data_IF_281133943747
#
_entry.id   IF_281133943747
#
_cell.length_a   1.000
_cell.length_b   1.000
_cell.length_c   1.000
_cell.angle_alpha   90.00
_cell.angle_beta   90.00
_cell.angle_gamma   90.00
#
_symmetry.space_group_name_H-M   'P 1'
#
loop_
_entity.id
_entity.type
_entity.pdbx_description
1 polymer ?
#
# COMPACT_ATOMS: atom_id res chain seq x y z
N UNK A 1 9.46 -3.38 10.41
CA UNK A 1 8.23 -4.40 9.85
C UNK A 1 8.87 -5.55 8.91
N UNK A 2 8.89 -6.64 9.74
CA UNK A 2 8.96 -8.12 9.33
C UNK A 2 7.44 -8.34 8.68
N UNK A 3 7.34 -8.20 6.71
CA UNK A 3 6.44 -9.15 6.46
C UNK A 3 6.86 -10.40 6.58
N UNK A 4 6.22 -11.09 7.55
CA UNK A 4 5.91 -12.33 7.54
C UNK A 4 5.34 -12.74 6.44
N UNK A 5 6.47 -13.27 5.67
CA UNK A 5 5.47 -14.26 4.49
C UNK A 5 5.09 -15.77 5.35
N UNK A 6 4.13 -16.23 5.25
CA UNK A 6 3.78 -17.41 5.47
C UNK A 6 4.71 -18.58 4.64
N UNK A 7 5.61 -19.18 5.35
CA UNK A 7 6.32 -20.20 5.24
C UNK A 7 5.77 -21.42 4.36
N UNK A 8 5.49 -21.41 2.51
CA UNK A 8 5.06 -21.95 1.70
C UNK A 8 6.23 -23.49 1.66
N UNK A 9 6.14 -24.21 2.80
CA UNK A 9 6.98 -25.50 2.85
C UNK A 9 5.81 -26.39 1.96
N UNK A 10 6.42 -27.16 0.69
CA UNK A 10 5.23 -28.08 -0.10
C UNK A 10 4.89 -29.38 0.87
N UNK A 11 3.51 -29.38 0.09
CA UNK A 11 3.12 -30.71 0.11
C UNK A 11 2.57 -30.65 -1.57
N UNK A 12 3.40 -32.09 -1.90
CA UNK A 12 2.84 -32.31 -3.16
C UNK A 12 1.61 -33.14 -3.68
N UNK A 13 1.13 -32.80 -4.88
CA UNK A 13 -0.32 -33.39 -4.58
C UNK A 13 -1.57 -32.26 -5.41
N UNK A 14 -1.01 -32.61 -7.29
CA UNK A 14 -2.14 -32.20 -7.93
C UNK A 14 -2.65 -31.04 -8.52
N UNK A 15 -2.71 -30.64 -9.63
CA UNK A 15 -3.23 -29.95 -10.44
C UNK A 15 -3.31 -27.77 -10.14
N UNK A 16 -2.99 -27.56 -10.74
CA UNK A 16 -2.90 -26.12 -10.89
C UNK A 16 -4.24 -25.70 -11.13
N UNK A 17 -5.35 -25.56 -10.66
CA UNK A 17 -6.34 -25.17 -11.02
C UNK A 17 -6.55 -23.09 -10.60
N UNK A 18 -5.99 -22.29 -11.71
CA UNK A 18 -6.49 -21.25 -11.28
C UNK A 18 -7.65 -20.63 -10.55
N UNK A 19 -8.02 -20.06 -9.57
CA UNK A 19 -9.33 -19.95 -9.35
C UNK A 19 -9.34 -18.45 -10.28
N UNK A 20 -9.71 -18.53 -11.53
CA UNK A 20 -10.15 -17.93 -13.05
C UNK A 20 -10.96 -18.55 -14.09
N UNK A 21 -12.07 -17.86 -14.05
CA UNK A 21 -12.96 -18.73 -15.04
C UNK A 21 -12.23 -18.93 -16.42
N UNK A 22 -12.16 -19.91 -17.15
CA UNK A 22 -11.37 -20.00 -18.35
C UNK A 22 -12.13 -19.29 -19.39
N UNK A 23 -11.78 -18.51 -19.97
CA UNK A 23 -12.61 -17.43 -20.56
C UNK A 23 -13.35 -16.07 -20.09
N UNK A 24 -12.74 -15.41 -19.29
CA UNK A 24 -12.40 -14.06 -18.44
C UNK A 24 -11.19 -13.22 -18.82
N UNK A 25 -10.69 -12.32 -19.75
CA UNK A 25 -9.57 -11.70 -19.20
C UNK A 25 -8.93 -11.56 -18.29
N UNK A 26 -7.72 -11.69 -17.63
CA UNK A 26 -7.22 -11.66 -16.57
C UNK A 26 -7.28 -10.24 -16.03
N UNK A 27 -8.10 -9.91 -15.44
CA UNK A 27 -8.52 -7.88 -14.79
C UNK A 27 -6.94 -7.50 -14.76
N UNK A 28 -7.05 -6.55 -14.80
CA UNK A 28 -5.36 -5.45 -14.70
C UNK A 28 -4.20 -5.94 -13.34
N UNK A 29 -5.07 -6.47 -12.49
CA UNK A 29 -4.99 -7.04 -11.40
C UNK A 29 -4.85 -7.99 -11.21
N UNK A 30 -2.97 -9.18 -10.88
CA UNK A 30 -3.17 -10.39 -10.28
C UNK A 30 -3.38 -10.16 -8.87
N UNK A 31 -3.15 -11.28 -8.71
CA UNK A 31 -3.15 -11.82 -7.05
C UNK A 31 -2.12 -11.59 -6.14
N UNK A 32 -0.67 -11.56 -7.51
CA UNK A 32 0.73 -11.46 -6.61
C UNK A 32 0.55 -9.90 -7.20
N UNK A 33 -0.02 -9.42 -7.59
CA UNK A 33 0.36 -7.78 -7.58
C UNK A 33 0.22 -7.12 -6.11
N UNK A 34 1.23 -6.24 -5.63
CA UNK A 34 0.91 -5.45 -4.70
C UNK A 34 -0.18 -4.39 -4.92
N UNK A 35 -1.07 -4.26 -3.94
CA UNK A 35 -1.71 -2.71 -4.01
C UNK A 35 -0.98 -2.28 -3.34
N UNK A 36 -0.60 -0.83 -3.31
CA UNK A 36 -0.32 0.06 -2.58
C UNK A 36 -1.13 1.54 -2.39
N UNK A 37 -1.35 2.44 -1.01
CA UNK A 37 -2.00 3.61 -1.04
C UNK A 37 -2.70 3.81 0.03
N UNK A 38 -3.23 4.66 0.86
CA UNK A 38 -3.58 5.54 1.43
C UNK A 38 -4.96 5.31 1.96
N UNK A 39 -5.29 4.80 3.26
CA UNK A 39 -6.75 3.90 3.46
C UNK A 39 -7.66 3.25 2.07
N UNK A 40 -7.15 2.39 1.92
CA UNK A 40 -7.09 1.72 0.73
C UNK A 40 -8.83 0.55 1.02
N UNK A 41 -9.35 0.21 2.15
CA UNK A 41 -10.47 -0.23 2.40
C UNK A 41 -11.02 0.73 1.78
N UNK A 42 -11.29 2.16 1.71
CA UNK A 42 -12.19 2.47 0.96
C UNK A 42 -12.34 2.94 -0.27
N UNK A 43 -11.19 2.55 -1.19
CA UNK A 43 -11.04 2.13 -2.35
C UNK A 43 -11.63 0.68 -2.98
N UNK A 44 -10.78 -0.18 -2.54
CA UNK A 44 -11.35 -1.79 -2.18
C UNK A 44 -13.26 -1.46 -2.46
N UNK A 45 -13.54 -0.95 -1.36
CA UNK A 45 -15.14 -0.78 -0.92
C UNK A 45 -16.05 -0.02 -2.59
N UNK A 46 -15.28 0.71 -3.01
CA UNK A 46 -15.60 1.55 -3.74
C UNK A 46 -15.94 0.97 -5.44
N UNK A 47 -15.00 0.29 -5.49
CA UNK A 47 -14.60 -0.99 -6.76
C UNK A 47 -15.21 -2.67 -6.19
N UNK A 48 -15.93 -2.02 -5.12
CA UNK A 48 -15.72 -3.71 -4.95
C UNK A 48 -14.88 -4.77 -5.08
N UNK A 49 -13.31 -4.89 -4.93
CA UNK A 49 -12.47 -5.52 -5.44
C UNK A 49 -11.89 -6.20 -3.92
N UNK A 50 -11.95 -7.27 -4.24
CA UNK A 50 -10.83 -7.89 -2.52
C UNK A 50 -9.50 -8.28 -3.13
N UNK A 51 -8.58 -7.80 -2.04
CA UNK A 51 -7.29 -8.04 -2.53
C UNK A 51 -6.49 -8.50 -1.41
N UNK A 52 -5.66 -9.44 -1.36
CA UNK A 52 -5.39 -9.66 -0.11
C UNK A 52 -3.60 -9.31 0.12
N UNK A 53 -2.75 -8.73 -1.08
CA UNK A 53 -1.44 -7.99 -1.09
C UNK A 53 -1.56 -6.66 -0.93
N UNK A 54 -1.97 -6.02 0.28
CA UNK A 54 -2.29 -4.54 0.11
C UNK A 54 -1.06 -4.71 1.12
N UNK A 55 -0.25 -3.08 0.88
CA UNK A 55 -0.05 -1.96 1.73
C UNK A 55 -0.35 -0.56 2.01
N UNK A 56 -1.30 -0.29 2.67
CA UNK A 56 -1.67 0.62 3.37
C UNK A 56 -0.94 1.82 3.78
N UNK A 57 -0.30 2.66 3.96
CA UNK A 57 0.45 4.14 4.46
C UNK A 57 -0.44 4.28 5.99
N UNK A 58 -1.82 4.54 6.05
CA UNK A 58 -2.44 4.73 7.24
C UNK A 58 -2.36 3.70 7.70
N UNK A 59 -1.94 2.61 7.87
CA UNK A 59 -2.21 1.40 8.68
C UNK A 59 -0.27 1.25 9.07
N UNK A 60 0.78 1.60 8.13
CA UNK A 60 1.76 1.49 8.71
C UNK A 60 2.89 2.80 8.92
N UNK A 61 1.87 3.66 9.01
CA UNK A 61 2.23 5.25 9.83
C UNK A 61 1.06 5.69 10.93
N UNK A 62 0.59 4.67 11.75
CA UNK A 62 -0.27 4.64 12.89
C UNK A 62 -0.81 6.40 13.07
N UNK A 63 -1.79 6.89 13.76
CA UNK A 63 -1.89 8.02 14.63
C UNK A 63 -1.52 7.95 15.90
N UNK A 64 -0.98 9.63 16.87
CA UNK A 64 -0.49 8.90 17.65
C UNK A 64 -1.83 8.48 19.06
N UNK A 65 -3.27 8.76 18.32
CA UNK A 65 -4.27 8.19 19.16
C UNK A 65 -4.79 6.87 18.97
N UNK A 66 -4.42 6.16 17.87
CA UNK A 66 -4.90 4.70 17.46
C UNK A 66 -6.09 5.26 16.81
N UNK A 67 -6.31 3.71 16.77
CA UNK A 67 -7.60 3.35 15.68
C UNK A 67 -8.86 3.97 16.63
N UNK A 68 -9.35 4.99 16.14
CA UNK A 68 -10.22 4.88 14.66
C UNK A 68 -9.47 6.20 14.08
N UNK A 69 -8.71 6.66 14.69
CA UNK A 69 -8.15 8.15 14.05
C UNK A 69 -7.37 7.74 13.39
N UNK A 70 -7.39 8.20 11.97
CA UNK A 70 -6.21 8.12 10.50
C UNK A 70 -5.53 9.19 10.45
N UNK A 71 -4.21 9.68 10.11
CA UNK A 71 -3.71 11.04 9.45
C UNK A 71 -3.79 11.41 7.79
N UNK A 72 -3.89 11.91 7.41
CA UNK A 72 -4.30 12.31 5.90
C UNK A 72 -2.55 12.28 5.15
N UNK A 73 -3.06 11.68 3.94
CA UNK A 73 -1.73 11.38 3.43
C UNK A 73 -0.77 12.71 3.69
N UNK A 74 -1.23 14.33 3.06
CA UNK A 74 -0.45 14.87 3.39
C UNK A 74 0.30 15.72 4.79
N UNK A 75 -0.77 15.10 5.42
CA UNK A 75 0.13 15.20 6.97
C UNK A 75 1.53 14.59 7.04
N UNK A 76 1.03 13.19 6.61
CA UNK A 76 2.34 12.40 6.58
C UNK A 76 3.28 12.63 5.48
N UNK A 77 3.30 13.32 4.69
CA UNK A 77 4.27 13.69 3.76
C UNK A 77 4.94 14.67 4.18
N UNK A 78 4.22 15.49 4.84
CA UNK A 78 4.53 17.13 5.49
C UNK A 78 5.85 16.24 6.63
N UNK A 79 5.14 15.79 7.48
CA UNK A 79 5.88 15.23 8.13
C UNK A 79 7.20 14.12 7.72
N UNK A 80 7.26 14.12 6.90
CA UNK A 80 8.13 13.12 6.37
C UNK A 80 9.87 13.46 5.87
N UNK A 81 10.73 13.06 6.42
CA UNK A 81 11.89 14.03 6.62
C UNK A 81 11.91 14.03 4.90
N UNK A 82 12.75 15.56 4.92
CA UNK A 82 12.79 16.98 4.35
C UNK A 82 13.01 16.99 3.15
N UNK A 83 13.95 15.66 2.70
CA UNK A 83 13.96 14.80 1.01
C UNK A 83 12.78 14.21 0.52
N UNK A 84 11.79 14.33 1.21
CA UNK A 84 10.50 14.06 0.72
C UNK A 84 9.04 14.69 0.83
N UNK A 85 9.59 16.47 1.39
CA UNK A 85 8.33 17.03 1.28
C UNK A 85 7.87 17.62 0.58
N UNK A 86 7.33 16.85 -0.79
CA UNK A 86 6.76 17.61 -1.56
C UNK A 86 5.01 17.69 -1.45
N UNK A 87 4.61 19.74 -1.69
CA UNK A 87 3.50 19.55 -0.99
C UNK A 87 2.31 19.16 -2.01
N UNK A 88 2.26 18.25 -1.83
CA UNK A 88 0.65 17.36 -2.53
C UNK A 88 -0.57 18.17 -2.25
N UNK A 89 -1.43 18.15 -3.37
CA UNK A 89 -2.80 18.66 -3.03
C UNK A 89 -2.42 20.22 -2.77
N UNK A 90 -1.36 21.21 -3.51
CA UNK A 90 -1.56 22.64 -3.33
C UNK A 90 -2.28 23.26 -4.36
N UNK A 91 -2.60 22.88 -5.57
CA UNK A 91 -3.45 22.85 -6.38
C UNK A 91 -4.91 23.89 -5.88
N UNK A 92 -5.64 24.42 -6.71
CA UNK A 92 -7.05 24.74 -6.74
C UNK A 92 -7.98 23.99 -7.04
N UNK A 93 -7.54 23.16 -8.45
CA UNK A 93 -8.13 22.32 -8.72
C UNK A 93 -8.54 21.02 -8.21
N UNK A 94 -8.42 21.11 -6.77
CA UNK A 94 -8.51 19.72 -6.44
C UNK A 94 -7.32 18.51 -6.20
N UNK A 95 -7.43 17.73 -6.30
CA UNK A 95 -6.87 16.34 -5.68
C UNK A 95 -6.02 15.57 -7.04
N UNK A 96 -5.11 15.49 -7.12
CA UNK A 96 -4.67 14.68 -8.14
C UNK A 96 -3.72 13.04 -7.78
N UNK A 97 -5.14 12.50 -8.08
CA UNK A 97 -4.70 10.79 -7.75
C UNK A 97 -3.56 10.40 -8.59
N UNK A 98 -2.96 10.85 -9.58
CA UNK A 98 -1.58 10.32 -9.60
C UNK A 98 -0.43 10.87 -8.79
N UNK A 99 -0.72 12.03 -8.67
CA UNK A 99 -0.16 12.59 -7.29
C UNK A 99 0.32 11.74 -6.21
N UNK A 100 -1.00 11.56 -5.69
CA UNK A 100 -0.98 11.10 -4.04
C UNK A 100 -0.32 9.71 -4.76
N UNK A 101 -1.24 9.19 -5.64
CA UNK A 101 -0.41 7.68 -5.61
C UNK A 101 1.63 7.29 -6.02
N UNK A 102 2.07 8.57 -6.08
CA UNK A 102 3.37 8.93 -6.53
C UNK A 102 4.16 9.30 -4.81
N UNK A 103 3.34 10.01 -4.03
CA UNK A 103 3.92 10.15 -3.08
C UNK A 103 3.33 8.98 -1.83
N UNK A 104 2.87 8.07 -2.00
CA UNK A 104 2.82 6.96 -1.16
C UNK A 104 3.58 6.18 -1.27
N UNK A 105 3.77 5.74 -3.00
CA UNK A 105 5.13 5.02 -2.82
C UNK A 105 6.54 5.46 -2.88
N UNK A 106 6.59 6.88 -2.76
CA UNK A 106 7.70 7.13 -1.98
C UNK A 106 7.79 7.59 -0.78
N UNK A 107 6.81 7.69 0.41
CA UNK A 107 6.57 7.51 1.45
C UNK A 107 7.26 6.17 2.12
N UNK A 108 6.61 4.60 1.00
CA UNK A 108 6.88 3.66 1.48
C UNK A 108 8.31 3.53 1.09
N UNK A 109 9.02 3.76 0.34
CA UNK A 109 10.34 3.57 -0.28
C UNK A 109 11.05 4.05 0.93
N UNK A 110 10.46 5.67 1.63
CA UNK A 110 11.64 6.41 2.09
C UNK A 110 11.46 4.98 3.78
N UNK A 111 10.41 4.55 4.35
CA UNK A 111 10.18 4.01 5.19
C UNK A 111 11.17 2.68 5.29
N UNK A 112 11.03 2.04 3.89
CA UNK A 112 11.84 0.61 3.96
C UNK A 112 13.09 0.90 4.24
N UNK A 113 13.96 1.97 3.58
CA UNK A 113 15.19 2.67 3.74
C UNK A 113 15.53 2.82 4.74
N UNK A 114 14.31 3.39 6.23
CA UNK A 114 14.61 3.81 6.96
C UNK A 114 14.72 2.90 8.26
N UNK A 115 14.07 1.55 8.00
CA UNK A 115 14.16 0.37 8.69
C UNK A 115 15.07 -0.40 8.52
N UNK A 116 15.53 -0.76 7.07
CA UNK A 116 16.64 -1.03 7.00
C UNK A 116 17.83 -0.53 7.80
N UNK A 117 17.95 0.83 7.57
CA UNK A 117 19.52 1.60 8.30
C UNK A 117 19.22 1.12 9.78
N UNK A 118 18.50 1.07 10.98
CA UNK A 118 18.26 0.68 11.89
C UNK A 118 18.28 -0.61 12.07
N UNK A 119 17.60 -1.18 11.42
CA UNK A 119 18.13 -3.28 11.50
C UNK A 119 19.15 -3.29 11.24
N UNK A 120 20.28 -3.16 10.66
CA UNK A 120 21.61 -2.97 10.23
C UNK A 120 22.03 -2.64 11.90
N UNK A 121 21.91 -1.71 12.57
CA UNK A 121 22.35 -1.26 14.14
C UNK A 121 22.19 -2.48 15.25
#
# INVERSE_FOLDING_TARGET
MQVQRPDRRGHGGREDEPNGCPGCPAGPFSADTILLGHILDLDLRALRLIHETVVDTAAVFPHRWRLPYKRALRTLITSAPQHLSKIIQNGVDGHDSQEDAAACVELMLWKVLDDLKKGAR
#
